data_IF_218456417496
#
_entry.id   IF_218456417496
#
_cell.length_a   1.000
_cell.length_b   1.000
_cell.length_c   1.000
_cell.angle_alpha   90.00
_cell.angle_beta   90.00
_cell.angle_gamma   90.00
#
_symmetry.space_group_name_H-M   'P 1'
#
loop_
_entity.id
_entity.type
_entity.pdbx_description
1 polymer ?
#
# COMPACT_ATOMS: atom_id res chain seq x y z
N UNK A 1 27.43 -23.38 39.25
CA UNK A 1 26.83 -21.98 38.85
C UNK A 1 27.30 -21.61 37.43
N UNK A 2 26.56 -22.57 36.65
CA UNK A 2 26.45 -21.76 34.97
C UNK A 2 25.36 -22.42 33.91
N UNK A 3 24.43 -22.22 34.70
CA UNK A 3 22.93 -22.75 34.09
C UNK A 3 22.09 -21.84 33.90
N UNK A 4 22.16 -20.55 34.41
CA UNK A 4 21.00 -19.66 34.81
C UNK A 4 21.03 -18.62 33.45
N UNK A 5 22.20 -18.54 32.96
CA UNK A 5 22.35 -17.19 31.93
C UNK A 5 22.11 -17.58 30.21
N UNK A 6 21.82 -18.97 30.05
CA UNK A 6 21.53 -19.51 28.54
C UNK A 6 20.70 -19.27 28.01
N UNK A 7 19.52 -19.15 29.09
CA UNK A 7 17.80 -18.79 28.88
C UNK A 7 17.29 -17.86 28.70
N UNK A 8 18.25 -16.42 28.69
CA UNK A 8 17.85 -15.20 28.42
C UNK A 8 18.16 -14.38 27.10
N UNK A 9 19.03 -15.17 26.22
CA UNK A 9 19.26 -15.29 25.26
C UNK A 9 18.04 -15.88 23.98
N UNK A 10 17.73 -16.90 24.04
CA UNK A 10 17.15 -17.68 23.74
C UNK A 10 15.44 -17.09 23.29
N UNK A 11 14.80 -16.20 24.26
CA UNK A 11 13.38 -15.61 24.47
C UNK A 11 13.49 -14.11 23.69
N UNK A 12 14.65 -13.53 23.33
CA UNK A 12 14.15 -11.87 23.19
C UNK A 12 14.20 -12.58 21.13
N UNK A 13 14.73 -13.55 20.70
CA UNK A 13 14.79 -13.96 19.53
C UNK A 13 12.99 -14.32 18.77
N UNK A 14 12.20 -14.05 19.81
CA UNK A 14 10.78 -14.98 19.14
C UNK A 14 9.91 -13.75 19.53
N UNK A 15 10.20 -12.61 19.40
CA UNK A 15 8.87 -11.44 19.80
C UNK A 15 9.23 -10.49 18.79
N UNK A 16 9.95 -10.54 17.81
CA UNK A 16 9.47 -9.58 16.69
C UNK A 16 8.97 -10.25 15.36
N UNK A 17 7.87 -10.41 15.91
CA UNK A 17 6.65 -10.52 14.84
C UNK A 17 6.03 -9.01 14.39
N UNK A 18 6.99 -8.45 13.45
CA UNK A 18 6.57 -7.09 13.26
C UNK A 18 5.86 -7.60 12.12
N UNK A 19 4.66 -7.16 12.50
CA UNK A 19 3.30 -7.98 12.18
C UNK A 19 2.81 -7.75 10.90
N UNK A 20 3.46 -6.87 9.84
CA UNK A 20 2.75 -6.65 8.84
C UNK A 20 1.91 -5.92 8.86
N UNK A 21 1.17 -4.71 8.01
CA UNK A 21 -0.13 -4.23 8.14
C UNK A 21 -1.00 -4.59 7.10
N UNK A 22 -1.74 -6.10 7.72
CA UNK A 22 -2.68 -6.91 6.76
C UNK A 22 -3.58 -6.48 6.15
N UNK A 23 -4.19 -6.62 5.38
CA UNK A 23 -5.61 -5.58 4.88
C UNK A 23 -6.58 -6.97 5.58
N UNK A 24 -7.47 -5.98 6.48
CA UNK A 24 -8.43 -7.09 7.11
C UNK A 24 -9.78 -7.34 5.87
N UNK A 25 -10.65 -8.10 6.28
CA UNK A 25 -11.95 -8.43 5.18
C UNK A 25 -12.91 -8.09 5.85
N UNK A 26 -13.48 -6.72 5.54
CA UNK A 26 -14.74 -6.38 6.44
C UNK A 26 -15.66 -6.57 5.72
N UNK A 27 -17.46 -6.68 5.97
CA UNK A 27 -18.18 -6.23 5.57
C UNK A 27 -18.92 -5.08 5.90
N UNK A 28 -19.90 -4.88 4.49
CA UNK A 28 -19.98 -3.11 4.59
C UNK A 28 -20.77 -3.09 5.87
N UNK A 29 -21.70 -3.97 6.49
CA UNK A 29 -21.90 -3.84 7.67
C UNK A 29 -21.30 -3.19 9.36
N UNK A 30 -20.01 -3.69 8.96
CA UNK A 30 -18.77 -3.35 9.94
C UNK A 30 -17.95 -2.19 9.48
N UNK A 31 -18.60 -1.53 9.13
CA UNK A 31 -17.81 -0.32 8.39
C UNK A 31 -18.29 0.73 9.50
N UNK A 32 -18.96 0.76 9.95
CA UNK A 32 -19.45 1.48 10.98
C UNK A 32 -18.53 1.55 12.15
N UNK A 33 -17.74 3.10 12.29
CA UNK A 33 -16.42 2.87 13.67
C UNK A 33 -15.35 2.09 13.01
N UNK A 34 -15.29 1.68 12.18
CA UNK A 34 -13.94 0.92 11.19
C UNK A 34 -12.84 2.03 10.75
N UNK A 35 -11.84 1.60 11.52
CA UNK A 35 -10.62 2.21 10.74
C UNK A 35 -9.41 1.69 10.65
N UNK A 36 -8.32 2.13 9.48
CA UNK A 36 -7.44 1.26 8.76
C UNK A 36 -7.25 0.69 7.45
N UNK A 37 -6.51 -0.47 7.48
CA UNK A 37 -6.32 -1.06 6.04
C UNK A 37 -7.41 -2.32 5.66
N UNK A 38 -8.29 -2.09 4.86
CA UNK A 38 -9.38 -3.03 4.80
C UNK A 38 -9.35 -3.55 3.25
N UNK A 39 -10.21 -4.55 3.31
CA UNK A 39 -10.21 -5.41 2.01
C UNK A 39 -11.82 -5.46 1.44
N UNK A 40 -11.98 -5.01 0.89
CA UNK A 40 -14.32 -4.95 0.55
C UNK A 40 -14.44 -5.36 -0.92
N UNK A 41 -15.22 -6.31 -1.15
CA UNK A 41 -16.42 -6.83 -2.55
C UNK A 41 -17.26 -6.51 -2.52
N UNK A 42 -17.30 -5.77 -3.28
CA UNK A 42 -18.65 -4.78 -3.87
C UNK A 42 -18.94 -4.17 -5.32
N UNK A 43 -19.93 -4.20 -5.55
CA UNK A 43 -20.24 -3.76 -7.33
C UNK A 43 -19.63 -2.15 -7.17
N UNK A 44 -18.67 -2.24 -8.44
CA UNK A 44 -17.97 -0.40 -8.43
C UNK A 44 -18.48 0.66 -9.60
N UNK A 45 -19.45 1.42 -9.29
CA UNK A 45 -19.14 2.37 -9.82
C UNK A 45 -19.08 3.59 -10.01
N UNK A 46 -18.42 4.19 -11.45
CA UNK A 46 -18.14 5.35 -11.71
C UNK A 46 -18.49 5.76 -13.12
N UNK A 47 -18.98 7.59 -12.80
CA UNK A 47 -19.45 8.13 -14.16
C UNK A 47 -18.07 8.54 -15.01
N UNK A 48 -16.98 9.05 -14.53
CA UNK A 48 -15.91 9.39 -14.74
C UNK A 48 -14.47 8.79 -15.50
N UNK A 49 -14.66 9.13 -16.25
CA UNK A 49 -13.10 8.23 -17.58
C UNK A 49 -11.64 8.89 -16.93
N UNK A 50 -11.07 8.47 -16.51
CA UNK A 50 -9.29 8.43 -15.79
C UNK A 50 -8.36 7.51 -16.12
N UNK A 51 -7.40 8.95 -16.14
CA UNK A 51 -6.34 7.66 -16.67
C UNK A 51 -5.67 6.95 -15.52
N UNK A 52 -5.15 8.00 -14.81
CA UNK A 52 -4.66 7.83 -12.99
C UNK A 52 -5.20 7.99 -11.90
N UNK A 53 -6.09 8.10 -11.64
CA UNK A 53 -7.31 8.91 -10.63
C UNK A 53 -8.53 7.36 -10.90
N UNK A 54 -9.14 6.91 -9.11
CA UNK A 54 -10.11 6.27 -8.85
C UNK A 54 -10.92 7.41 -8.14
N UNK A 55 -11.81 7.64 -8.59
CA UNK A 55 -13.05 8.18 -8.13
C UNK A 55 -14.31 7.38 -8.51
N UNK A 56 -15.43 6.50 -7.44
CA UNK A 56 -16.80 6.01 -7.87
C UNK A 56 -17.10 5.44 -6.44
N UNK A 57 -18.22 4.79 -6.69
CA UNK A 57 -19.40 3.96 -5.16
C UNK A 57 -18.87 2.35 -4.95
N UNK A 58 -18.20 1.87 -4.28
CA UNK A 58 -18.37 0.60 -4.18
C UNK A 58 -19.65 0.00 -3.49
N UNK A 59 -20.46 -0.87 -4.14
CA UNK A 59 -21.99 -1.03 -3.33
C UNK A 59 -22.29 -2.26 -3.14
N UNK A 60 -22.90 -2.71 -2.24
CA UNK A 60 -23.37 -4.22 -1.69
C UNK A 60 -24.79 -4.25 -1.04
N UNK A 61 -26.00 -4.54 -1.75
CA UNK A 61 -27.08 -4.40 -1.57
C UNK A 61 -27.30 -2.76 -1.20
N UNK A 62 -27.62 -2.95 0.13
CA UNK A 62 -28.37 -1.07 0.49
C UNK A 62 -27.08 -0.01 0.73
N UNK A 63 -25.90 -1.16 0.98
CA UNK A 63 -24.68 -0.51 1.62
C UNK A 63 -23.81 0.14 0.58
N UNK A 64 -22.99 1.59 1.07
CA UNK A 64 -21.92 2.46 -0.55
C UNK A 64 -21.28 2.95 0.40
N UNK A 65 -19.75 2.83 -0.25
CA UNK A 65 -19.03 3.34 0.36
C UNK A 65 -18.59 4.36 -1.07
N UNK A 66 -17.98 5.71 -0.81
CA UNK A 66 -17.09 6.27 -1.53
C UNK A 66 -15.64 5.75 -1.94
N UNK A 67 -15.06 6.04 -2.65
CA UNK A 67 -13.46 5.24 -3.52
C UNK A 67 -13.03 6.34 -3.84
N UNK A 68 -11.82 6.66 -3.68
CA UNK A 68 -11.38 7.82 -4.03
C UNK A 68 -9.69 7.33 -3.64
N UNK A 69 -8.81 7.64 -4.55
CA UNK A 69 -7.50 7.62 -4.86
C UNK A 69 -6.87 7.77 -6.26
N UNK A 70 -5.31 7.39 -6.31
CA UNK A 70 -4.62 7.02 -7.71
C UNK A 70 -4.21 5.47 -8.20
N UNK A 71 -4.79 5.39 -9.02
CA UNK A 71 -4.29 4.37 -9.93
C UNK A 71 -2.85 4.39 -9.45
N UNK A 72 -2.87 2.55 -8.78
CA UNK A 72 -1.09 2.09 -9.13
C UNK A 72 -0.94 1.46 -10.10
N UNK A 73 -1.27 0.23 -10.09
CA UNK A 73 -1.16 -0.50 -11.09
C UNK A 73 -2.29 -0.98 -12.20
N UNK A 74 -3.51 -1.26 -11.44
CA UNK A 74 -4.92 -1.66 -12.12
C UNK A 74 -6.03 -0.65 -12.01
N UNK A 75 -6.53 -0.25 -12.79
CA UNK A 75 -7.77 0.55 -12.68
C UNK A 75 -9.57 -0.38 -12.23
N UNK A 76 -9.95 0.03 -11.82
CA UNK A 76 -11.34 -0.74 -11.81
C UNK A 76 -12.24 -0.71 -12.73
N UNK A 77 -12.76 -1.05 -13.68
CA UNK A 77 -13.47 -1.02 -14.62
C UNK A 77 -15.05 -0.55 -13.97
N UNK A 78 -15.69 0.55 -14.18
CA UNK A 78 -17.38 0.60 -14.02
C UNK A 78 -18.16 -0.26 -14.03
N UNK A 79 -19.14 -0.22 -13.46
CA UNK A 79 -19.80 -1.44 -13.72
C UNK A 79 -19.83 -3.23 -13.22
N UNK A 80 -18.75 -3.42 -12.62
CA UNK A 80 -17.91 -4.38 -12.45
C UNK A 80 -18.53 -4.83 -10.51
N UNK A 81 -18.43 -6.26 -10.44
CA UNK A 81 -17.54 -6.97 -9.21
C UNK A 81 -15.95 -7.08 -8.89
N UNK A 82 -15.73 -6.34 -8.00
CA UNK A 82 -14.38 -6.43 -7.40
C UNK A 82 -14.34 -6.56 -6.39
N UNK A 83 -12.95 -6.78 -5.64
CA UNK A 83 -12.00 -6.62 -4.68
C UNK A 83 -11.25 -5.84 -4.58
N UNK A 84 -11.53 -4.73 -3.67
CA UNK A 84 -10.74 -3.54 -3.71
C UNK A 84 -10.09 -3.09 -2.26
N UNK A 85 -8.99 -2.90 -2.01
CA UNK A 85 -7.62 -2.93 -1.05
C UNK A 85 -7.23 -1.26 -0.70
N UNK A 86 -7.68 -1.25 0.54
CA UNK A 86 -7.45 0.26 0.68
C UNK A 86 -7.29 0.53 2.01
N UNK A 87 -7.24 2.28 2.53
CA UNK A 87 -7.23 2.48 4.10
C UNK A 87 -8.72 3.51 4.17
N UNK A 88 -9.56 3.04 5.30
CA UNK A 88 -10.72 3.41 5.63
C UNK A 88 -10.08 4.87 6.36
N UNK A 89 -10.50 6.16 5.51
CA UNK A 89 -10.28 7.65 5.77
C UNK A 89 -11.90 8.03 6.69
N UNK A 90 -11.56 9.47 7.42
CA UNK A 90 -13.08 10.00 7.30
C UNK A 90 -12.59 11.63 7.06
N UNK A 91 -12.82 12.32 6.07
CA UNK A 91 -13.21 13.31 6.10
C UNK A 91 -14.07 14.17 5.81
N UNK A 92 -14.49 15.02 6.50
CA UNK A 92 -15.78 16.23 6.59
C UNK A 92 -17.53 14.82 7.31
N UNK A 93 -16.54 14.00 8.31
CA UNK A 93 -17.52 13.50 8.76
C UNK A 93 -18.31 11.92 8.09
N UNK A 94 -17.48 11.94 6.87
CA UNK A 94 -17.74 10.82 6.03
C UNK A 94 -16.63 9.89 5.70
N UNK A 95 -17.30 8.83 5.80
CA UNK A 95 -16.17 7.64 5.62
C UNK A 95 -15.89 7.13 4.08
N UNK A 96 -14.64 6.90 3.77
CA UNK A 96 -14.52 6.54 2.49
C UNK A 96 -12.96 5.63 2.04
N UNK A 97 -13.15 5.03 1.01
CA UNK A 97 -12.35 4.19 0.88
C UNK A 97 -11.04 5.04 0.40
N UNK A 98 -10.44 4.97 1.22
CA UNK A 98 -8.45 5.71 0.18
C UNK A 98 -8.04 4.26 -0.30
N UNK A 99 -8.57 4.40 -1.79
CA UNK A 99 -8.21 3.08 -2.71
C UNK A 99 -6.52 3.29 -3.07
N UNK A 100 -6.08 2.04 -3.04
CA UNK A 100 -4.86 1.37 -3.03
C UNK A 100 -4.50 0.27 -4.15
N UNK A 101 -5.13 -0.43 -3.83
CA UNK A 101 -5.21 -1.05 -5.26
C UNK A 101 -6.24 -2.22 -5.40
N UNK A 102 -6.97 -3.55 -5.86
CA UNK A 102 -7.75 -4.55 -6.16
C UNK A 102 -7.47 -5.42 -7.03
N UNK A 103 -8.48 -6.17 -7.58
CA UNK A 103 -8.78 -7.36 -8.74
C UNK A 103 -10.14 -6.89 -9.10
N UNK A 104 -10.53 -7.63 -10.48
CA UNK A 104 -12.05 -7.79 -10.30
C UNK A 104 -12.42 -9.71 -9.59
N UNK A 105 -13.35 -9.83 -9.37
CA UNK A 105 -14.23 -10.72 -8.04
C UNK A 105 -13.58 -12.15 -8.78
N UNK A 106 -13.37 -12.17 -9.81
CA UNK A 106 -13.37 -13.88 -10.74
C UNK A 106 -11.75 -13.68 -11.51
N UNK A 107 -11.27 -12.69 -11.01
CA UNK A 107 -9.68 -13.01 -11.39
C UNK A 107 -8.67 -12.70 -9.74
N UNK A 108 -9.07 -13.63 -9.01
CA UNK A 108 -8.34 -13.32 -7.35
C UNK A 108 -7.00 -12.96 -7.45
N UNK A 109 -6.46 -12.27 -6.58
CA UNK A 109 -5.08 -11.33 -6.69
C UNK A 109 -4.90 -11.21 -5.20
N UNK A 110 -3.99 -12.12 -4.45
CA UNK A 110 -4.02 -11.47 -3.29
C UNK A 110 -3.31 -9.87 -2.79
N UNK A 111 -3.83 -9.56 -1.75
CA UNK A 111 -3.37 -8.26 -1.28
C UNK A 111 -1.75 -8.39 -1.14
N UNK A 112 -0.83 -7.13 -2.12
CA UNK A 112 0.45 -7.26 -1.76
C UNK A 112 0.32 -6.36 -0.27
N UNK A 113 1.01 -6.97 0.70
CA UNK A 113 1.21 -6.55 2.35
C UNK A 113 1.24 -4.84 2.37
N UNK A 114 0.58 -4.18 3.19
CA UNK A 114 0.36 -2.76 3.17
C UNK A 114 1.66 -2.51 4.05
N UNK A 115 2.52 -1.81 3.80
CA UNK A 115 4.09 -1.75 4.33
C UNK A 115 3.74 -1.53 5.46
N UNK A 116 4.33 -2.07 6.79
CA UNK A 116 4.91 -1.55 8.04
C UNK A 116 5.55 -0.99 7.23
N UNK A 117 6.06 0.68 8.44
CA UNK A 117 7.02 1.57 7.98
C UNK A 117 7.59 1.54 9.05
N UNK A 118 9.10 1.09 9.52
CA UNK A 118 9.68 1.22 10.42
C UNK A 118 11.24 2.40 10.06
N UNK A 119 11.35 3.05 9.81
CA UNK A 119 12.59 4.12 9.43
C UNK A 119 13.77 3.16 10.52
N UNK A 120 14.19 3.74 9.13
CA UNK A 120 16.02 2.42 9.39
C UNK A 120 15.61 1.24 9.40
N UNK A 121 14.56 0.29 8.76
CA UNK A 121 14.27 -1.10 8.97
C UNK A 121 14.18 -1.45 7.31
N UNK A 122 14.80 -2.66 6.56
CA UNK A 122 15.11 -2.82 5.57
C UNK A 122 12.94 -3.37 5.41
N UNK A 123 12.69 -2.65 4.32
CA UNK A 123 11.40 -2.83 3.88
C UNK A 123 11.08 -3.48 2.15
N UNK A 124 10.39 -4.42 1.88
CA UNK A 124 10.03 -5.04 0.60
C UNK A 124 8.95 -3.72 0.05
N UNK A 125 9.23 -2.95 -0.78
CA UNK A 125 7.50 -2.40 -1.33
C UNK A 125 7.47 -2.22 -3.13
N UNK A 126 6.05 -2.06 -3.18
CA UNK A 126 5.96 -2.05 -4.94
C UNK A 126 5.96 -0.76 -5.27
N UNK A 127 6.48 0.12 -6.30
CA UNK A 127 6.73 1.30 -6.83
C UNK A 127 6.63 1.25 -8.19
N UNK A 128 6.01 2.24 -8.92
CA UNK A 128 6.21 2.51 -10.00
C UNK A 128 7.24 3.90 -10.06
N UNK A 129 8.21 3.12 -10.44
CA UNK A 129 9.55 3.99 -10.71
C UNK A 129 9.53 4.70 -11.45
N UNK A 130 9.82 6.15 -11.57
CA UNK A 130 10.16 7.53 -13.01
C UNK A 130 11.31 8.12 -12.35
N UNK A 131 12.08 8.59 -13.17
CA UNK A 131 12.91 9.55 -13.38
C UNK A 131 11.87 11.19 -12.76
N UNK A 132 12.99 11.43 -11.54
CA UNK A 132 12.06 12.99 -11.26
C UNK A 132 13.43 14.21 -11.67
N UNK A 133 13.46 15.58 -11.26
CA UNK A 133 14.36 16.44 -11.70
C UNK A 133 14.44 17.32 -12.93
N UNK A 134 15.21 17.83 -13.19
CA UNK A 134 15.23 18.69 -14.15
C UNK A 134 16.71 18.27 -14.79
N UNK A 135 17.27 18.73 -16.01
CA UNK A 135 18.11 18.02 -16.77
C UNK A 135 19.69 18.41 -16.37
N UNK A 136 20.05 19.00 -15.40
CA UNK A 136 20.92 18.42 -15.10
C UNK A 136 21.16 17.86 -13.00
N UNK A 137 19.76 17.83 -12.57
CA UNK A 137 20.02 16.81 -11.50
C UNK A 137 18.67 15.95 -11.75
N UNK A 138 18.91 14.93 -12.73
CA UNK A 138 18.16 13.58 -12.30
C UNK A 138 18.58 12.73 -11.09
N UNK A 139 17.11 12.16 -10.65
CA UNK A 139 17.46 10.64 -9.72
C UNK A 139 16.08 10.32 -9.91
N UNK A 140 16.04 8.75 -9.25
CA UNK A 140 14.73 8.22 -9.47
C UNK A 140 13.96 8.02 -8.29
N UNK A 141 12.85 7.94 -8.82
CA UNK A 141 11.42 8.46 -7.18
C UNK A 141 10.44 7.09 -8.12
N UNK A 142 10.43 6.93 -6.94
CA UNK A 142 8.98 5.55 -6.83
C UNK A 142 7.75 6.16 -6.60
N UNK A 143 6.72 5.90 -6.59
CA UNK A 143 5.10 5.92 -6.25
C UNK A 143 4.74 4.82 -5.42
N UNK A 144 4.93 4.89 -4.36
CA UNK A 144 3.85 3.62 -3.79
C UNK A 144 2.15 3.54 -3.72
N UNK A 145 1.95 2.16 -3.61
CA UNK A 145 0.25 2.03 -4.01
C UNK A 145 -0.48 3.18 -2.88
N UNK A 146 -0.28 2.91 -1.98
CA UNK A 146 -0.58 4.21 -1.00
C UNK A 146 -0.14 5.44 -1.18
N UNK A 147 0.52 5.61 -2.79
CA UNK A 147 0.59 6.97 -2.98
C UNK A 147 2.04 8.00 -2.43
N UNK A 148 2.39 7.06 -1.43
CA UNK A 148 3.38 7.79 -0.78
C UNK A 148 4.83 7.95 -1.70
N UNK A 149 5.65 9.27 -1.97
CA UNK A 149 6.87 9.10 -3.17
C UNK A 149 7.71 8.78 -1.96
N UNK A 150 8.94 8.34 -2.71
CA UNK A 150 10.45 7.51 -2.43
C UNK A 150 11.16 8.19 -3.43
N UNK A 151 12.42 8.81 -2.77
CA UNK A 151 13.58 9.18 -3.50
C UNK A 151 14.30 7.52 -3.05
N UNK A 152 14.95 7.73 -4.54
CA UNK A 152 15.31 6.15 -4.93
C UNK A 152 17.19 6.31 -4.69
N UNK A 153 17.46 6.10 -3.93
CA UNK A 153 19.42 6.30 -3.44
C UNK A 153 20.21 5.37 -4.28
N UNK A 154 20.96 5.74 -5.60
CA UNK A 154 21.99 4.70 -5.74
C UNK A 154 21.03 3.35 -6.92
N UNK A 155 19.89 3.98 -7.14
CA UNK A 155 19.21 2.97 -8.28
C UNK A 155 19.70 3.44 -9.39
N UNK A 156 19.72 1.98 -9.73
CA UNK A 156 20.21 1.93 -11.37
C UNK A 156 18.88 0.92 -12.09
N UNK A 157 18.16 0.22 -11.85
CA UNK A 157 17.18 -0.36 -11.75
C UNK A 157 16.10 0.15 -13.49
N UNK A 158 15.31 -0.83 -13.68
CA UNK A 158 14.50 -0.37 -14.86
C UNK A 158 13.01 0.56 -14.29
N UNK A 159 12.46 1.38 -14.94
CA UNK A 159 11.27 2.25 -14.87
C UNK A 159 10.09 1.33 -14.95
N UNK A 160 9.08 2.10 -14.93
CA UNK A 160 7.77 1.53 -13.97
C UNK A 160 7.60 0.70 -13.08
N UNK A 161 6.47 -0.39 -13.03
CA UNK A 161 6.31 -1.24 -11.51
C UNK A 161 7.32 -2.01 -11.08
N UNK A 162 8.22 -1.98 -10.50
CA UNK A 162 8.91 -2.87 -9.65
C UNK A 162 8.86 -3.00 -7.96
N UNK A 163 9.25 -4.47 -7.97
CA UNK A 163 8.67 -4.65 -6.12
C UNK A 163 10.85 -4.08 -5.93
N UNK A 164 10.95 -3.32 -4.76
CA UNK A 164 11.85 -3.34 -4.48
C UNK A 164 12.50 -3.81 -2.96
N UNK A 165 13.47 -3.87 -2.71
CA UNK A 165 13.79 -4.00 -1.06
C UNK A 165 14.69 -3.23 -0.49
N UNK A 166 14.57 -2.55 0.20
CA UNK A 166 15.60 -1.21 0.33
C UNK A 166 15.26 -1.04 2.37
N UNK A 167 16.04 -0.01 2.64
CA UNK A 167 16.09 0.35 3.96
C UNK A 167 15.98 1.70 3.58
N UNK A 168 14.53 2.26 4.87
CA UNK A 168 13.55 3.85 4.33
C UNK A 168 14.65 4.32 5.24
N UNK A 169 14.74 5.43 4.32
CA UNK A 169 16.03 6.38 5.58
C UNK A 169 14.60 7.84 5.44
N UNK A 170 15.14 8.60 6.97
CA UNK A 170 14.74 9.60 6.89
C UNK A 170 15.12 10.76 6.18
N UNK A 171 14.30 11.41 5.79
CA UNK A 171 14.85 12.79 4.73
C UNK A 171 13.65 14.18 4.83
N UNK A 172 14.62 15.04 4.70
CA UNK A 172 13.94 16.65 4.91
C UNK A 172 13.07 17.09 4.18
N UNK A 173 13.05 16.23 2.75
CA UNK A 173 11.83 16.46 1.81
C UNK A 173 11.16 15.43 1.37
N UNK A 174 10.42 14.39 2.34
CA UNK A 174 9.78 13.21 1.61
C UNK A 174 10.84 11.83 2.24
N UNK A 175 10.40 10.73 1.83
CA UNK A 175 11.17 9.36 2.09
C UNK A 175 12.42 9.06 1.30
N UNK A 176 13.03 8.64 1.58
CA UNK A 176 14.37 7.96 1.25
C UNK A 176 14.29 6.42 1.58
N UNK A 177 14.30 5.45 -0.02
CA UNK A 177 15.04 4.23 -0.24
C UNK A 177 16.08 4.01 -0.25
N UNK A 178 17.11 3.44 0.61
CA UNK A 178 18.43 3.36 0.50
C UNK A 178 18.85 2.07 0.37
N UNK A 179 19.67 1.30 -0.42
CA UNK A 179 20.93 0.08 -0.32
C UNK A 179 19.83 -0.88 -0.87
N UNK A 180 19.11 -0.24 -1.85
CA UNK A 180 17.94 -0.91 -2.66
C UNK A 180 18.41 -2.05 -3.62
N UNK A 181 17.51 -3.51 -3.47
CA UNK A 181 17.50 -4.37 -4.53
C UNK A 181 16.27 -4.86 -5.28
N UNK A 182 16.13 -5.30 -5.64
CA UNK A 182 14.68 -6.06 -6.39
C UNK A 182 14.42 -6.97 -5.05
N UNK A 183 12.99 -7.48 -4.88
CA UNK A 183 12.44 -8.40 -4.10
C UNK A 183 13.06 -9.61 -4.61
N UNK A 184 13.07 -10.84 -3.56
CA UNK A 184 13.27 -12.11 -3.56
C UNK A 184 12.03 -13.09 -3.98
#
# INVERSE_FOLDING_TARGET
>A
MKLRRIIICVLYVLLGLVSAKEYRTLSFADLEGATGYVSLTGFYETNKSFSNRIEGKLSWGDYSLEVRGGKFDWLPPGGHWVVLWGELKQDEGQVYLNFHNGHPLLEPRDPRPAPERVLGERISVWLTVSMGGSSSRLFYQGLSEDRQLFILDNYQGKLGLQCLTGVELSATLGRRLGDIRPCD
#
